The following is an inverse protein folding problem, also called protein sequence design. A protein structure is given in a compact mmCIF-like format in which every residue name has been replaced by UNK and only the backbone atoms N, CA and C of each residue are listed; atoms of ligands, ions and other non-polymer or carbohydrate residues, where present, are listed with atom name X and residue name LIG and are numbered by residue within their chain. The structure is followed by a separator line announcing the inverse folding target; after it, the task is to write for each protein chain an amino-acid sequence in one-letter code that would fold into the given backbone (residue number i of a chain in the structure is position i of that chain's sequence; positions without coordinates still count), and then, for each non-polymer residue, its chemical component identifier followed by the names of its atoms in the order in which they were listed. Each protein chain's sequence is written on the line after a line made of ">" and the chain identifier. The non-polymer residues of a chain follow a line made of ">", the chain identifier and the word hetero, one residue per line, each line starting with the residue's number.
data_IF_123243534881
#
_entry.id   IF_123243534881
#
_cell.length_a   1.000
_cell.length_b   1.000
_cell.length_c   1.000
_cell.angle_alpha   90.00
_cell.angle_beta   90.00
_cell.angle_gamma   90.00
#
_symmetry.space_group_name_H-M   'P 1'
#
loop_
_entity.id
_entity.type
_entity.pdbx_description
1 polymer ?
#
# COMPACT_ATOMS: atom_id res chain seq x y z
N UNK A 1 -15.34 25.10 15.95
CA UNK A 1 -14.41 23.96 15.60
C UNK A 1 -13.09 24.15 15.88
N UNK A 2 -12.38 23.18 16.53
CA UNK A 2 -10.92 23.29 16.39
C UNK A 2 -10.37 23.11 14.78
N UNK A 3 -9.17 23.73 14.47
CA UNK A 3 -8.77 23.03 12.79
C UNK A 3 -7.65 22.13 13.40
N UNK A 4 -8.23 20.56 12.68
CA UNK A 4 -7.26 19.95 12.59
C UNK A 4 -5.65 20.19 11.95
N UNK A 5 -4.74 19.57 12.56
CA UNK A 5 -3.36 19.58 11.94
C UNK A 5 -3.05 18.61 10.92
N UNK A 6 -3.19 18.49 9.70
CA UNK A 6 -2.88 17.74 8.93
C UNK A 6 -1.80 16.78 8.88
N UNK A 7 -0.22 17.19 9.25
CA UNK A 7 0.66 16.04 9.65
C UNK A 7 0.44 15.28 11.11
N UNK A 8 -0.10 16.06 12.17
CA UNK A 8 -0.48 15.09 13.37
C UNK A 8 -1.25 14.25 13.32
N UNK A 9 -2.43 14.42 12.34
CA UNK A 9 -3.07 13.58 11.92
C UNK A 9 -2.85 12.53 10.62
N UNK A 10 -1.88 12.67 9.91
CA UNK A 10 -1.32 11.50 9.36
C UNK A 10 -0.72 10.93 10.35
N UNK A 11 0.49 11.41 11.34
CA UNK A 11 1.21 10.92 11.91
C UNK A 11 0.17 9.76 12.68
N UNK A 12 -1.45 9.88 13.40
CA UNK A 12 -2.19 9.14 14.29
C UNK A 12 -2.64 8.07 13.58
N UNK A 13 -2.88 8.02 12.06
CA UNK A 13 -3.08 7.39 11.75
C UNK A 13 -2.50 6.10 11.19
N UNK A 14 -0.70 6.93 11.02
CA UNK A 14 -0.10 5.91 11.20
C UNK A 14 0.29 5.01 11.61
N UNK A 15 0.27 5.56 13.38
CA UNK A 15 0.26 4.96 14.79
C UNK A 15 -1.04 3.73 14.63
N UNK A 16 -2.14 3.88 13.90
CA UNK A 16 -3.42 3.11 14.56
C UNK A 16 -3.13 2.05 13.43
N UNK A 17 -2.81 2.11 12.12
CA UNK A 17 -2.39 1.22 11.20
C UNK A 17 -1.28 0.63 11.89
N UNK A 18 0.12 1.14 12.11
CA UNK A 18 1.21 -0.12 12.75
C UNK A 18 0.58 -0.90 13.83
N UNK A 19 -0.48 -0.29 15.02
CA UNK A 19 -0.51 -1.66 15.59
C UNK A 19 -1.60 -2.43 15.28
N UNK A 20 -2.26 -2.04 14.15
CA UNK A 20 -3.38 -3.06 13.35
C UNK A 20 -2.39 -4.19 12.64
N UNK A 21 -1.43 -3.32 12.57
CA UNK A 21 -0.15 -4.54 11.37
C UNK A 21 0.56 -5.45 12.63
N UNK A 22 0.87 -5.15 13.68
CA UNK A 22 1.46 -5.85 14.87
C UNK A 22 0.68 -6.84 15.58
N UNK A 23 -0.67 -6.43 15.62
CA UNK A 23 -1.32 -6.88 16.40
C UNK A 23 -1.93 -8.49 15.26
N UNK A 24 -1.16 -8.25 13.84
CA UNK A 24 -1.43 -9.35 13.14
C UNK A 24 -3.04 -9.25 12.14
N UNK A 25 -3.69 -8.50 12.64
CA UNK A 25 -4.94 -8.43 11.71
C UNK A 25 -5.01 -7.78 9.92
N UNK A 26 -3.66 -7.27 9.71
CA UNK A 26 -3.17 -6.52 8.59
C UNK A 26 -2.05 -7.34 8.52
N UNK A 27 -1.59 -7.93 6.98
CA UNK A 27 0.04 -8.06 7.24
C UNK A 27 0.41 -6.98 6.56
N UNK A 28 0.00 -5.87 5.59
CA UNK A 28 1.00 -4.80 5.20
C UNK A 28 -0.32 -3.55 5.12
N UNK A 29 0.19 -2.33 5.64
CA UNK A 29 -0.29 -0.97 5.61
C UNK A 29 0.25 -0.09 4.73
N UNK A 30 -0.50 0.92 3.68
CA UNK A 30 0.05 1.94 3.01
C UNK A 30 -0.92 3.31 3.66
N UNK A 31 -0.08 3.88 4.70
CA UNK A 31 -0.62 4.85 5.62
C UNK A 31 -1.74 5.88 4.78
N UNK A 32 -0.32 6.57 4.19
CA UNK A 32 -0.73 7.67 3.33
C UNK A 32 -0.36 8.35 1.89
N UNK A 33 -1.02 7.90 0.86
CA UNK A 33 -0.71 8.39 -0.09
C UNK A 33 -0.03 9.89 -0.69
N UNK A 34 1.04 10.41 -0.45
CA UNK A 34 1.67 11.37 -0.61
C UNK A 34 1.34 11.76 -2.28
N UNK A 35 1.24 12.99 -2.56
CA UNK A 35 1.34 13.83 -3.46
C UNK A 35 2.35 13.93 -3.92
N UNK A 36 3.56 14.52 -2.78
CA UNK A 36 4.89 14.46 -3.51
C UNK A 36 5.81 13.58 -2.79
N UNK A 37 7.04 13.50 -2.89
CA UNK A 37 8.31 13.15 -2.22
C UNK A 37 8.94 13.81 -1.09
N UNK A 38 8.95 15.01 -0.85
CA UNK A 38 8.86 15.72 0.05
C UNK A 38 8.23 15.23 1.24
N UNK A 39 6.60 15.40 0.95
CA UNK A 39 5.63 15.31 1.85
C UNK A 39 5.71 13.98 2.43
N UNK A 40 5.99 12.77 1.92
CA UNK A 40 6.11 11.25 2.20
C UNK A 40 7.60 11.48 3.02
N UNK A 41 8.82 12.05 2.62
CA UNK A 41 9.91 12.41 3.25
C UNK A 41 9.69 12.56 5.02
N UNK A 42 8.74 13.91 4.42
CA UNK A 42 7.94 14.62 6.70
C UNK A 42 7.72 13.63 7.47
N UNK A 43 7.57 12.57 7.11
CA UNK A 43 6.81 11.31 7.53
C UNK A 43 8.07 10.36 8.57
N UNK A 44 8.86 10.57 7.57
CA UNK A 44 10.44 9.18 7.67
C UNK A 44 10.46 8.74 8.82
N UNK A 45 10.89 10.31 10.06
CA UNK A 45 11.50 9.79 11.57
C UNK A 45 10.15 9.15 12.06
N UNK A 46 9.11 10.15 11.92
CA UNK A 46 7.56 9.50 12.92
C UNK A 46 7.68 8.14 13.01
N UNK A 47 8.05 7.63 11.34
CA UNK A 47 7.58 6.22 10.75
C UNK A 47 8.63 5.46 11.21
N UNK A 48 9.75 5.88 11.25
CA UNK A 48 10.77 5.07 11.98
C UNK A 48 10.57 4.58 13.65
N UNK A 49 10.11 5.68 14.12
CA UNK A 49 10.02 5.51 15.60
C UNK A 49 8.54 4.34 15.52
N UNK A 50 7.77 4.86 14.82
CA UNK A 50 6.54 3.56 14.65
C UNK A 50 7.11 2.25 14.56
N UNK A 51 8.13 2.06 13.30
CA UNK A 51 8.53 0.46 13.64
C UNK A 51 9.01 0.41 15.09
N UNK A 52 10.22 1.15 15.35
CA UNK A 52 10.83 0.72 16.94
C UNK A 52 9.49 0.60 17.66
N UNK A 53 8.86 0.80 17.99
CA UNK A 53 7.67 0.87 18.64
C UNK A 53 6.93 -0.07 19.03
N UNK A 54 6.60 -0.69 17.47
CA UNK A 54 5.44 -1.66 17.72
C UNK A 54 6.45 -3.09 16.82
N UNK A 55 8.47 -2.93 16.61
CA UNK A 55 8.65 -4.25 16.12
C UNK A 55 8.05 -4.46 14.64
N UNK A 56 7.85 -3.34 13.67
CA UNK A 56 7.29 -3.60 12.31
C UNK A 56 8.47 -3.06 11.71
N UNK A 57 8.41 -3.16 10.16
CA UNK A 57 9.39 -3.00 9.34
C UNK A 57 8.82 -1.79 8.22
N UNK A 58 9.26 -1.39 7.44
CA UNK A 58 8.81 -0.33 6.59
C UNK A 58 9.43 -0.65 5.13
N UNK A 59 9.08 0.05 4.43
CA UNK A 59 9.33 -0.03 2.55
C UNK A 59 9.36 1.44 2.18
N UNK A 60 10.25 2.46 1.77
CA UNK A 60 9.78 3.52 1.30
C UNK A 60 9.44 3.34 -0.68
N UNK A 61 8.12 3.80 -0.63
CA UNK A 61 7.73 3.88 -2.13
C UNK A 61 8.42 4.57 -3.26
N UNK A 62 8.69 4.96 -3.92
CA UNK A 62 8.81 6.24 -5.02
C UNK A 62 7.53 5.66 -6.20
N UNK A 63 7.16 4.36 -6.57
CA UNK A 63 6.37 4.07 -7.47
C UNK A 63 5.43 3.21 -6.91
N UNK A 64 4.23 4.00 -6.90
CA UNK A 64 2.95 3.43 -6.52
C UNK A 64 2.80 1.58 -7.11
N UNK A 65 2.43 0.58 -6.66
CA UNK A 65 1.55 -0.42 -7.25
C UNK A 65 0.48 0.01 -7.62
N UNK A 66 -0.25 -0.08 -8.97
CA UNK A 66 -1.22 0.39 -9.61
C UNK A 66 -1.59 -1.10 -10.18
N UNK A 67 -2.98 -1.72 -9.64
CA UNK A 67 -3.84 -2.82 -10.10
C UNK A 67 -5.14 -2.61 -9.89
N UNK A 68 -5.79 -3.50 -10.55
CA UNK A 68 -7.28 -3.32 -10.99
C UNK A 68 -8.01 -2.98 -9.39
N UNK A 69 -7.24 -3.71 -8.85
CA UNK A 69 -7.85 -3.75 -6.87
C UNK A 69 -8.35 -2.15 -6.64
N UNK A 70 -7.88 -1.43 -6.70
CA UNK A 70 -8.14 0.21 -6.84
C UNK A 70 -8.10 1.20 -7.75
N UNK A 71 -8.81 2.39 -8.03
CA UNK A 71 -8.94 3.43 -8.77
C UNK A 71 -7.92 3.94 -8.96
N UNK A 72 -6.90 4.07 -10.64
CA UNK A 72 -5.43 4.72 -10.69
C UNK A 72 -5.44 5.90 -9.42
N UNK A 73 -6.55 6.64 -9.74
CA UNK A 73 -6.13 8.02 -9.23
C UNK A 73 -6.37 8.50 -7.99
N UNK A 74 -6.60 7.22 -7.20
CA UNK A 74 -6.15 6.76 -6.03
C UNK A 74 -4.59 6.92 -5.33
N UNK A 75 -3.50 6.21 -6.37
CA UNK A 75 -2.62 6.00 -6.33
C UNK A 75 -1.36 6.29 -7.15
N UNK A 76 -1.94 6.42 -8.57
CA UNK A 76 -0.61 7.32 -9.29
C UNK A 76 0.00 8.27 -9.26
N UNK A 77 1.62 8.25 -9.51
CA UNK A 77 2.42 9.51 -9.14
C UNK A 77 1.92 9.69 -7.45
N UNK A 78 1.89 9.27 -6.78
CA UNK A 78 1.81 8.68 -4.81
C UNK A 78 3.16 8.38 -4.40
N UNK A 79 3.67 9.10 -3.39
CA UNK A 79 4.47 8.59 -2.71
C UNK A 79 4.14 7.93 -1.81
N UNK A 80 4.27 6.51 -1.09
CA UNK A 80 3.65 6.26 0.04
C UNK A 80 4.87 5.61 1.30
N UNK A 81 4.75 5.37 2.29
CA UNK A 81 5.50 4.24 3.19
C UNK A 81 4.87 3.00 3.50
N UNK A 82 5.16 1.97 3.24
CA UNK A 82 4.38 0.58 3.29
C UNK A 82 5.05 0.16 4.44
N UNK A 83 4.06 -0.62 5.58
CA UNK A 83 4.33 -1.28 6.48
C UNK A 83 3.89 -2.61 7.06
N UNK A 84 5.14 -3.34 7.54
CA UNK A 84 4.45 -4.91 7.41
C UNK A 84 5.21 -5.06 8.37
N UNK A 85 4.40 -6.38 9.67
CA UNK A 85 5.36 -7.06 10.59
C UNK A 85 6.29 -7.77 10.59
N UNK A 86 6.43 -8.73 9.38
CA UNK A 86 7.13 -9.60 8.39
C UNK A 86 7.56 -9.10 7.59
N UNK A 87 9.19 -8.32 7.69
CA UNK A 87 9.58 -8.46 6.32
C UNK A 87 9.72 -9.17 4.89
N UNK A 88 9.14 -10.80 5.17
CA UNK A 88 9.10 -10.97 3.84
C UNK A 88 7.58 -10.71 3.19
N UNK A 89 7.11 -10.12 3.59
CA UNK A 89 5.57 -8.99 3.49
C UNK A 89 5.90 -8.17 2.75
N UNK A 90 6.62 -7.30 2.68
CA UNK A 90 7.44 -6.09 2.04
C UNK A 90 8.08 -6.97 0.85
N UNK A 91 9.02 -8.01 0.82
CA UNK A 91 9.62 -8.81 0.21
C UNK A 91 8.55 -8.92 -1.51
N UNK A 92 7.42 -9.86 -0.96
CA UNK A 92 6.24 -9.94 -1.63
C UNK A 92 5.92 -8.56 -2.52
N UNK A 93 5.14 -7.59 -1.63
CA UNK A 93 4.79 -6.54 -2.18
C UNK A 93 5.82 -6.00 -3.61
N UNK A 94 7.27 -5.74 -3.35
CA UNK A 94 8.56 -5.65 -4.11
C UNK A 94 8.49 -6.28 -5.47
N UNK A 95 8.10 -7.87 -5.02
CA UNK A 95 7.96 -8.83 -6.02
C UNK A 95 6.89 -8.33 -7.03
N UNK A 96 5.57 -8.33 -6.41
CA UNK A 96 4.17 -7.99 -6.56
C UNK A 96 4.63 -6.94 -7.87
N UNK A 97 5.36 -5.85 -7.51
CA UNK A 97 6.26 -4.64 -8.89
C UNK A 97 6.90 -5.26 -9.58
N UNK A 98 7.83 -6.46 -9.93
CA UNK A 98 8.56 -6.37 -10.46
C UNK A 98 7.67 -7.45 -11.09
N UNK A 99 6.67 -8.32 -11.06
CA UNK A 99 5.73 -9.38 -12.03
C UNK A 99 5.57 -8.40 -12.99
N UNK A 100 4.19 -7.58 -12.16
CA UNK A 100 3.34 -6.20 -12.71
C UNK A 100 4.68 -5.92 -13.99
N UNK A 101 5.60 -5.22 -13.90
CA UNK A 101 6.70 -4.83 -14.90
C UNK A 101 7.43 -6.04 -16.17
N UNK A 102 7.10 -6.92 -15.60
CA UNK A 102 7.36 -8.03 -16.02
C UNK A 102 6.11 -8.34 -17.44
N UNK A 103 4.94 -8.87 -17.06
CA UNK A 103 3.81 -8.57 -17.75
C UNK A 103 3.74 -7.37 -18.65
N UNK A 104 4.17 -6.39 -18.05
CA UNK A 104 3.48 -5.05 -18.67
C UNK A 104 4.65 -4.88 -19.73
N UNK A 105 5.89 -5.49 -19.76
CA UNK A 105 7.18 -5.14 -20.57
C UNK A 105 6.68 -6.26 -21.69
N UNK A 106 6.35 -7.35 -21.57
CA UNK A 106 6.31 -8.67 -22.38
C UNK A 106 5.05 -8.16 -23.17
N UNK A 107 4.09 -7.68 -22.83
CA UNK A 107 3.06 -7.21 -23.59
C UNK A 107 1.83 -7.88 -23.24
N UNK A 108 1.85 -9.25 -21.72
CA UNK A 108 1.00 -9.51 -21.44
C UNK A 108 -0.12 -9.16 -20.24
N UNK A 109 -0.07 -8.24 -20.09
CA UNK A 109 -0.58 -7.77 -18.44
C UNK A 109 -2.01 -7.62 -18.93
N UNK A 110 -2.85 -8.55 -19.12
CA UNK A 110 -4.35 -8.86 -19.42
C UNK A 110 -4.92 -10.28 -19.09
N UNK A 111 -6.29 -10.65 -18.61
CA UNK A 111 -6.80 -11.44 -18.54
C UNK A 111 -6.46 -11.68 -16.76
N UNK A 112 -6.40 -13.19 -16.88
CA UNK A 112 -6.02 -13.86 -15.53
C UNK A 112 -4.44 -13.60 -14.56
N UNK A 113 -3.37 -12.82 -15.95
CA UNK A 113 -2.44 -12.78 -15.53
C UNK A 113 -2.42 -11.25 -14.62
N UNK A 114 -2.93 -10.63 -15.06
CA UNK A 114 -3.31 -8.88 -14.14
C UNK A 114 -4.32 -9.09 -13.15
N UNK A 115 -5.43 -9.96 -13.54
CA UNK A 115 -6.00 -10.17 -12.23
C UNK A 115 -5.78 -10.88 -11.33
N UNK A 116 -4.55 -11.79 -11.24
CA UNK A 116 -3.80 -12.11 -10.26
C UNK A 116 -3.36 -11.36 -9.56
N UNK A 117 -2.41 -10.86 -10.03
CA UNK A 117 -1.62 -9.19 -9.42
C UNK A 117 -2.92 -8.64 -8.42
N UNK A 118 -3.72 -8.08 -8.81
CA UNK A 118 -4.75 -7.48 -8.08
C UNK A 118 -5.23 -8.30 -6.87
N UNK A 119 -5.69 -9.51 -6.76
CA UNK A 119 -6.05 -10.75 -6.16
C UNK A 119 -4.88 -10.79 -5.08
N UNK A 120 -3.32 -10.58 -5.45
CA UNK A 120 -2.52 -11.28 -4.80
C UNK A 120 -2.10 -9.54 -4.00
N UNK A 121 -2.15 -8.89 -4.49
CA UNK A 121 -2.01 -7.01 -3.63
C UNK A 121 -3.20 -7.33 -2.36
N UNK A 122 -4.59 -7.74 -2.97
CA UNK A 122 -5.87 -7.45 -2.25
C UNK A 122 -5.81 -8.38 -0.76
N UNK A 123 -4.96 -9.55 -0.97
CA UNK A 123 -4.53 -10.99 0.16
C UNK A 123 -3.56 -10.27 1.16
N UNK A 124 -2.69 -9.53 0.40
CA UNK A 124 -1.50 -8.71 1.52
C UNK A 124 -2.20 -7.98 2.20
N UNK A 125 -2.99 -7.16 1.93
CA UNK A 125 -3.84 -6.01 2.82
C UNK A 125 -4.51 -6.70 3.63
N UNK A 126 -4.38 -8.40 3.57
CA UNK A 126 -5.50 -9.01 4.11
C UNK A 126 -7.03 -8.85 4.14
N UNK A 127 -7.44 -8.33 2.67
CA UNK A 127 -8.96 -8.54 1.78
C UNK A 127 -9.45 -9.96 2.00
N UNK A 128 -10.55 -9.60 2.47
CA UNK A 128 -11.06 -11.43 1.70
C UNK A 128 -11.25 -11.51 0.54
N UNK A 129 -10.99 -12.50 -0.04
CA UNK A 129 -11.70 -12.98 -1.85
C UNK A 129 -12.77 -12.06 -2.17
N UNK A 130 -14.35 -12.21 -1.60
CA UNK A 130 -15.45 -11.83 -1.45
C UNK A 130 -15.19 -10.02 -1.95
N UNK A 131 -14.51 -9.14 -1.03
CA UNK A 131 -13.55 -7.89 -0.36
C UNK A 131 -13.30 -7.65 -1.90
N UNK A 132 -12.17 -8.55 -2.30
CA UNK A 132 -11.19 -8.40 -3.49
C UNK A 132 -12.38 -8.31 -5.08
N UNK A 133 -12.92 -9.26 -4.81
CA UNK A 133 -13.94 -9.07 -6.07
C UNK A 133 -14.78 -8.03 -6.07
N UNK A 134 -15.57 -7.84 -4.90
CA UNK A 134 -16.36 -6.85 -5.28
C UNK A 134 -15.37 -5.26 -5.57
N UNK A 135 -14.30 -5.11 -5.13
CA UNK A 135 -13.34 -4.06 -5.40
C UNK A 135 -12.78 -3.89 -7.04
N UNK A 136 -12.21 -4.93 -7.50
CA UNK A 136 -12.11 -5.02 -8.81
C UNK A 136 -13.32 -4.82 -9.69
N UNK A 137 -14.74 -5.15 -9.13
CA UNK A 137 -15.97 -5.07 -9.67
C UNK A 137 -16.55 -3.73 -10.16
N UNK A 138 -16.10 -2.73 -8.86
CA UNK A 138 -16.74 -1.55 -8.79
C UNK A 138 -15.89 -0.35 -9.32
N UNK A 139 -14.32 -0.99 -9.99
CA UNK A 139 -13.46 -0.01 -10.03
C UNK A 139 -13.64 0.12 -11.78
N UNK A 140 -14.14 1.26 -12.14
CA UNK A 140 -13.89 1.97 -13.40
C UNK A 140 -13.02 2.95 -13.69
N UNK A 141 -11.68 3.01 -13.15
CA UNK A 141 -10.53 3.97 -13.45
C UNK A 141 -9.86 2.63 -13.76
N UNK A 142 -9.17 1.88 -14.60
CA UNK A 142 -8.21 0.72 -15.17
C UNK A 142 -7.11 1.86 -15.63
N UNK A 143 -6.22 1.14 -15.36
CA UNK A 143 -4.53 1.74 -16.29
C UNK A 143 -4.72 1.69 -17.52
#
# INVERSE_FOLDING_TARGET
>A
MKEMDRFSYQCGVMDAFNEVVRAGVKRLALAHPCDTREERDSYLDYARQLCEKYGNHMYIENDSLLTDLFPISMNKDKFNIVFARDPKDLDIYVELHVRKKALVDSGTYHGEARKQIAVEFGHLLSYSDEAIERLIAANSELE
#
